data_IF_863042492297
#
_entry.id   IF_863042492297
#
_cell.length_a   1.000
_cell.length_b   1.000
_cell.length_c   1.000
_cell.angle_alpha   90.00
_cell.angle_beta   90.00
_cell.angle_gamma   90.00
#
_symmetry.space_group_name_H-M   'P 1'
#
loop_
_entity.id
_entity.type
_entity.pdbx_description
1 polymer ?
#
# COMPACT_ATOMS: atom_id res chain seq x y z
N UNK A 1 69.77 -2.46 -43.13
CA UNK A 1 68.93 -1.88 -42.36
C UNK A 1 68.05 -2.07 -41.60
N UNK A 2 67.53 -2.49 -40.94
CA UNK A 2 66.02 -2.38 -40.33
C UNK A 2 65.75 -1.32 -39.39
N UNK A 3 65.11 -0.75 -39.53
CA UNK A 3 64.25 0.42 -38.67
C UNK A 3 63.34 1.56 -39.39
N UNK A 4 62.19 1.37 -39.12
CA UNK A 4 61.19 2.25 -39.12
C UNK A 4 59.98 0.78 -40.00
N UNK A 5 59.27 0.29 -39.75
CA UNK A 5 58.21 -0.12 -39.81
C UNK A 5 57.09 -0.04 -38.69
N UNK A 6 57.60 0.94 -37.88
CA UNK A 6 56.40 1.28 -36.75
C UNK A 6 56.60 2.62 -36.68
N UNK A 7 55.83 3.35 -37.58
CA UNK A 7 55.49 4.62 -38.35
C UNK A 7 54.56 5.19 -36.48
N UNK A 8 54.90 6.32 -36.21
CA UNK A 8 54.26 6.71 -35.21
C UNK A 8 52.65 6.81 -35.88
N UNK A 9 51.31 6.16 -35.77
CA UNK A 9 49.96 6.30 -36.08
C UNK A 9 49.37 7.47 -35.30
N UNK A 10 49.17 8.50 -35.19
CA UNK A 10 47.99 9.64 -34.41
C UNK A 10 47.14 8.71 -34.52
N UNK A 11 46.40 8.09 -35.95
CA UNK A 11 45.08 7.63 -35.70
C UNK A 11 44.63 6.59 -34.72
N UNK A 12 45.76 5.67 -34.92
CA UNK A 12 45.69 4.17 -34.01
C UNK A 12 46.01 4.88 -32.48
N UNK A 13 46.51 5.72 -32.07
CA UNK A 13 46.44 6.31 -30.68
C UNK A 13 45.16 6.76 -30.19
N UNK A 14 44.42 7.79 -31.07
CA UNK A 14 43.23 7.59 -30.91
C UNK A 14 41.92 6.92 -31.10
N UNK A 15 42.47 5.58 -31.66
CA UNK A 15 41.37 4.92 -31.92
C UNK A 15 41.28 3.86 -30.60
N UNK A 16 42.57 3.73 -30.26
CA UNK A 16 42.49 3.10 -29.00
C UNK A 16 42.23 4.13 -27.79
N UNK A 17 42.34 4.92 -27.31
CA UNK A 17 41.68 6.26 -27.22
C UNK A 17 40.25 5.85 -27.04
N UNK A 18 39.03 6.02 -27.85
CA UNK A 18 38.16 6.23 -27.98
C UNK A 18 37.59 4.05 -27.78
N UNK A 19 38.21 3.17 -27.64
CA UNK A 19 38.06 2.24 -27.84
C UNK A 19 37.84 1.62 -26.02
N UNK A 20 38.87 2.75 -25.34
CA UNK A 20 38.97 2.39 -23.72
C UNK A 20 38.11 3.48 -23.27
N UNK A 21 37.87 4.35 -23.75
CA UNK A 21 36.54 5.30 -23.41
C UNK A 21 35.15 4.25 -23.73
N UNK A 22 34.86 3.89 -24.94
CA UNK A 22 33.90 2.79 -25.36
C UNK A 22 33.97 1.81 -23.94
N UNK A 23 34.88 0.73 -23.63
CA UNK A 23 34.86 -0.28 -22.98
C UNK A 23 34.32 0.33 -21.37
N UNK A 24 34.90 1.42 -21.38
CA UNK A 24 34.91 1.79 -19.40
C UNK A 24 33.50 2.12 -19.28
N UNK A 25 32.45 2.65 -20.27
CA UNK A 25 31.04 3.16 -21.05
C UNK A 25 30.70 2.23 -20.30
N UNK A 26 31.04 1.17 -21.33
CA UNK A 26 29.80 0.40 -21.44
C UNK A 26 30.31 -0.84 -19.61
N UNK A 27 31.45 -0.52 -19.44
CA UNK A 27 32.11 -0.98 -18.04
C UNK A 27 30.70 -0.37 -16.74
N UNK A 28 30.29 0.85 -16.79
CA UNK A 28 29.83 1.42 -15.90
C UNK A 28 28.21 1.54 -16.39
N UNK A 29 27.87 1.54 -17.54
CA UNK A 29 26.60 0.80 -17.71
C UNK A 29 26.29 -0.39 -17.12
N UNK A 30 26.96 -0.96 -17.19
CA UNK A 30 26.75 -2.75 -16.67
C UNK A 30 26.56 -2.58 -15.53
N UNK A 31 28.03 -2.05 -14.39
CA UNK A 31 27.91 -2.20 -13.12
C UNK A 31 26.29 -1.37 -12.69
N UNK A 32 26.37 -0.31 -13.27
CA UNK A 32 25.03 0.43 -12.72
C UNK A 32 23.65 -0.17 -13.60
N UNK A 33 23.41 -0.87 -14.48
CA UNK A 33 22.54 -2.16 -14.40
C UNK A 33 22.25 -3.16 -13.09
N UNK A 34 23.45 -3.48 -13.20
CA UNK A 34 23.12 -4.73 -12.04
C UNK A 34 23.14 -3.86 -10.37
N UNK A 35 23.47 -2.89 -10.17
CA UNK A 35 23.55 -2.13 -8.88
C UNK A 35 21.96 -2.06 -8.76
N UNK A 36 20.73 -1.30 -10.10
CA UNK A 36 19.65 -1.22 -10.52
C UNK A 36 19.06 -2.77 -9.83
N UNK A 37 19.11 -3.86 -10.84
CA UNK A 37 18.47 -5.21 -10.82
C UNK A 37 18.65 -5.82 -9.14
N UNK A 38 20.18 -5.28 -8.57
CA UNK A 38 20.11 -5.74 -7.13
C UNK A 38 19.21 -4.87 -6.05
N UNK A 39 18.45 -3.75 -5.98
CA UNK A 39 18.23 -2.42 -5.51
C UNK A 39 16.44 -3.22 -5.69
N UNK A 40 16.24 -3.33 -6.72
CA UNK A 40 15.13 -3.71 -7.38
C UNK A 40 14.60 -5.23 -6.55
N UNK A 41 15.74 -6.25 -6.88
CA UNK A 41 15.68 -7.24 -6.07
C UNK A 41 15.21 -7.48 -4.28
N UNK A 42 16.30 -6.71 -3.61
CA UNK A 42 15.81 -6.49 -2.34
C UNK A 42 14.59 -5.80 -1.55
N UNK A 43 14.38 -4.66 -2.74
CA UNK A 43 12.88 -3.90 -2.83
C UNK A 43 12.13 -4.96 -2.78
N UNK A 44 11.89 -6.22 -3.73
CA UNK A 44 10.90 -7.14 -3.80
C UNK A 44 10.49 -7.98 -2.70
N UNK A 45 12.22 -8.57 -2.33
CA UNK A 45 11.94 -9.52 -1.40
C UNK A 45 11.51 -8.84 -0.56
N UNK A 46 12.11 -7.35 0.05
CA UNK A 46 11.67 -7.15 1.32
C UNK A 46 10.24 -7.00 1.24
N UNK A 47 8.98 -6.48 0.22
CA UNK A 47 8.22 -6.06 0.39
C UNK A 47 7.29 -7.96 0.66
N UNK A 48 7.87 -8.72 0.24
CA UNK A 48 7.24 -10.28 0.30
C UNK A 48 7.51 -10.63 1.40
N UNK A 49 8.65 -9.94 2.14
CA UNK A 49 9.30 -10.44 3.70
C UNK A 49 8.14 -9.76 5.15
N UNK A 50 7.62 -8.48 4.52
CA UNK A 50 7.19 -7.58 5.35
C UNK A 50 5.74 -7.59 5.11
N UNK A 51 4.99 -7.62 3.76
CA UNK A 51 3.84 -7.12 3.32
C UNK A 51 3.04 -7.68 2.85
N UNK A 52 3.57 -9.38 2.36
CA UNK A 52 2.80 -10.23 1.50
C UNK A 52 2.47 -11.46 2.60
N UNK A 53 3.36 -11.26 3.73
CA UNK A 53 2.41 -12.12 4.82
C UNK A 53 1.66 -11.55 6.10
N UNK A 54 1.35 -10.14 5.54
CA UNK A 54 0.13 -9.78 6.67
C UNK A 54 -1.02 -10.20 6.21
N UNK A 55 -1.83 -11.11 6.44
CA UNK A 55 -3.13 -11.70 7.29
C UNK A 55 -4.00 -10.84 6.92
N UNK A 56 -4.69 -10.89 6.21
CA UNK A 56 -6.06 -9.82 6.69
C UNK A 56 -7.13 -10.53 6.89
N UNK A 57 -7.91 -10.42 8.12
CA UNK A 57 -8.90 -10.88 8.42
C UNK A 57 -10.32 -10.91 7.67
N UNK A 58 -11.38 -11.44 8.05
CA UNK A 58 -12.57 -11.57 7.05
C UNK A 58 -13.22 -10.89 8.19
N UNK A 59 -14.17 -9.96 7.93
CA UNK A 59 -15.69 -9.77 8.58
C UNK A 59 -16.25 -11.10 9.27
N UNK A 60 -16.72 -11.10 10.43
CA UNK A 60 -17.93 -11.76 10.64
C UNK A 60 -19.34 -11.39 9.70
N UNK A 61 -20.13 -12.42 9.56
CA UNK A 61 -21.12 -12.26 9.27
C UNK A 61 -22.25 -11.16 9.30
N UNK A 62 -22.00 -11.17 10.65
CA UNK A 62 -22.53 -10.16 11.68
C UNK A 62 -22.38 -8.55 11.95
N UNK A 63 -20.97 -8.39 11.92
CA UNK A 63 -20.14 -7.22 11.29
C UNK A 63 -20.86 -7.03 9.81
N UNK A 64 -20.60 -7.46 9.06
CA UNK A 64 -20.82 -7.68 7.59
C UNK A 64 -22.39 -6.91 7.55
N UNK A 65 -23.39 -7.41 7.90
CA UNK A 65 -24.76 -7.18 8.17
C UNK A 65 -24.96 -5.82 8.52
N UNK A 66 -24.43 -5.39 9.67
CA UNK A 66 -24.39 -3.81 10.08
C UNK A 66 -23.28 -3.14 9.23
N UNK A 67 -22.37 -3.45 8.98
CA UNK A 67 -21.53 -2.19 7.98
C UNK A 67 -22.67 -1.99 6.87
N UNK A 68 -22.76 -3.08 6.17
CA UNK A 68 -23.67 -3.02 4.83
C UNK A 68 -24.91 -2.29 5.32
N UNK A 69 -25.60 -2.62 6.10
CA UNK A 69 -26.81 -1.41 6.91
C UNK A 69 -26.42 -0.11 7.06
N UNK A 70 -25.33 0.23 7.22
CA UNK A 70 -24.48 1.81 7.54
C UNK A 70 -24.18 2.13 6.16
N UNK A 71 -23.68 1.39 4.61
CA UNK A 71 -23.34 1.63 3.87
C UNK A 71 -24.86 2.38 2.67
N UNK A 72 -25.91 1.70 3.63
CA UNK A 72 -27.05 2.41 2.60
C UNK A 72 -27.94 3.42 2.75
N UNK A 73 -26.86 3.64 4.36
CA UNK A 73 -27.90 5.28 5.03
C UNK A 73 -27.31 6.33 4.41
N UNK A 74 -27.86 7.47 4.03
CA UNK A 74 -27.56 8.95 4.00
C UNK A 74 -26.33 9.17 4.90
N UNK A 75 -25.73 10.11 4.34
CA UNK A 75 -24.95 10.91 5.11
C UNK A 75 -25.02 11.43 6.47
N UNK A 76 -26.39 12.10 6.65
CA UNK A 76 -26.79 12.95 7.77
C UNK A 76 -27.20 11.69 8.61
N UNK A 77 -27.61 10.64 8.77
CA UNK A 77 -28.11 9.33 9.23
C UNK A 77 -26.37 8.69 9.75
N UNK A 78 -25.57 8.96 8.82
CA UNK A 78 -24.29 7.69 9.53
C UNK A 78 -23.77 8.40 10.77
N UNK A 79 -23.55 9.64 11.15
CA UNK A 79 -23.11 9.71 12.44
C UNK A 79 -24.14 9.25 13.64
N UNK A 80 -24.96 8.93 13.29
CA UNK A 80 -25.90 8.97 14.59
C UNK A 80 -26.02 7.21 14.72
N UNK A 81 -25.79 6.92 13.53
CA UNK A 81 -25.62 4.90 13.42
C UNK A 81 -24.24 4.50 14.48
N UNK A 82 -23.45 5.11 13.78
CA UNK A 82 -21.96 4.91 14.76
C UNK A 82 -21.96 4.88 15.73
N UNK A 83 -22.82 6.71 16.45
CA UNK A 83 -23.20 6.32 17.97
C UNK A 83 -23.79 5.29 19.02
N UNK A 84 -25.03 4.89 17.88
CA UNK A 84 -25.44 3.80 18.40
C UNK A 84 -24.61 2.58 18.18
N UNK A 85 -24.21 1.87 17.36
CA UNK A 85 -22.48 1.26 17.26
C UNK A 85 -21.98 1.49 18.84
N UNK A 86 -21.07 2.32 18.80
CA UNK A 86 -20.58 2.46 19.64
C UNK A 86 -21.28 2.03 21.35
N UNK A 87 -22.72 2.07 21.13
CA UNK A 87 -23.33 1.87 22.34
C UNK A 87 -23.91 0.35 22.47
N UNK A 88 -23.41 -0.18 21.32
CA UNK A 88 -24.32 -1.87 21.47
C UNK A 88 -22.80 -2.33 21.18
N UNK A 89 -23.14 -3.65 21.54
CA UNK A 89 -21.71 -5.00 21.89
C UNK A 89 -21.45 -5.59 20.52
N UNK A 90 -22.82 -5.97 19.85
CA UNK A 90 -22.52 -6.03 18.09
C UNK A 90 -21.63 -4.86 17.27
N UNK A 91 -21.81 -3.99 17.53
CA UNK A 91 -21.66 -2.38 16.89
C UNK A 91 -20.16 -2.26 17.50
N UNK A 92 -19.74 -2.54 18.53
CA UNK A 92 -18.06 -2.56 19.16
C UNK A 92 -17.00 -3.43 18.50
N UNK A 93 -18.20 -4.44 18.47
CA UNK A 93 -17.28 -5.73 17.80
C UNK A 93 -17.09 -5.04 16.56
N UNK A 94 -18.08 -4.95 15.73
CA UNK A 94 -17.73 -4.42 14.43
C UNK A 94 -17.01 -3.22 13.58
N UNK A 95 -16.79 -2.93 15.02
CA UNK A 95 -15.89 -1.37 14.55
C UNK A 95 -14.30 -2.18 15.09
N UNK A 96 -14.25 -2.59 15.85
CA UNK A 96 -12.97 -3.33 16.18
C UNK A 96 -12.52 -4.23 15.05
N UNK A 97 -13.44 -5.05 14.63
CA UNK A 97 -13.15 -5.97 12.93
C UNK A 97 -12.61 -4.73 12.06
N UNK A 98 -13.71 -3.48 11.68
CA UNK A 98 -13.24 -2.51 10.86
C UNK A 98 -11.68 -2.05 11.14
N UNK A 99 -11.32 -2.18 12.73
CA UNK A 99 -10.34 -1.51 12.76
C UNK A 99 -8.38 -2.14 12.48
N UNK A 100 -9.29 -3.37 13.23
CA UNK A 100 -7.73 -4.72 12.89
C UNK A 100 -7.94 -5.31 10.96
N UNK A 101 -8.74 -4.82 10.23
CA UNK A 101 -9.02 -5.22 8.80
C UNK A 101 -8.23 -4.02 8.29
N UNK A 102 -8.83 -2.56 8.93
CA UNK A 102 -8.06 -1.10 8.16
C UNK A 102 -6.54 -1.54 8.56
N UNK A 103 -5.93 -1.60 9.35
CA UNK A 103 -4.62 -1.89 10.13
C UNK A 103 -3.93 -3.30 9.14
N UNK A 104 -4.74 -4.35 9.03
CA UNK A 104 -4.17 -5.07 8.41
C UNK A 104 -3.90 -4.78 6.28
N UNK A 105 -4.87 -3.66 5.77
CA UNK A 105 -4.94 -3.62 4.88
C UNK A 105 -3.67 -2.48 4.78
N UNK A 106 -3.32 -1.79 5.61
CA UNK A 106 -2.33 -0.73 5.92
C UNK A 106 -1.15 -0.86 5.25
N UNK A 107 -1.01 -1.90 6.38
CA UNK A 107 0.36 -2.85 6.58
C UNK A 107 0.84 -3.22 5.59
N UNK A 108 -0.36 -3.74 4.55
CA UNK A 108 -0.05 -5.10 3.37
C UNK A 108 0.10 -4.56 2.30
N UNK A 109 -0.86 -3.68 1.80
CA UNK A 109 -1.04 -2.21 0.87
C UNK A 109 -0.76 -1.47 0.76
N UNK A 110 -0.46 -0.41 1.96
CA UNK A 110 0.07 0.78 2.38
C UNK A 110 -1.39 1.63 1.97
N UNK A 111 -2.13 1.03 2.09
CA UNK A 111 -3.46 1.85 1.77
C UNK A 111 -4.66 0.85 2.19
N UNK A 112 -5.77 1.56 2.29
CA UNK A 112 -7.10 0.69 3.28
C UNK A 112 -7.90 0.83 1.67
N UNK A 113 -7.83 1.87 0.98
CA UNK A 113 -8.67 1.81 -0.39
C UNK A 113 -8.33 1.17 -1.34
N UNK A 114 -8.25 0.26 -1.43
CA UNK A 114 -7.84 -0.69 -2.37
C UNK A 114 -8.04 -0.25 -4.42
N UNK A 115 -6.79 -0.07 -4.89
CA UNK A 115 -7.58 0.01 -6.42
C UNK A 115 -7.01 -1.11 -7.22
N UNK A 116 -7.42 -0.85 -8.02
CA UNK A 116 -7.35 -2.15 -9.27
C UNK A 116 -5.84 -2.37 -9.86
N UNK A 117 -4.48 -1.26 -9.48
CA UNK A 117 -3.61 -1.48 -9.22
C UNK A 117 -3.31 -2.46 -8.00
N UNK A 118 -3.92 -2.35 -6.98
CA UNK A 118 -3.14 -2.86 -5.42
C UNK A 118 -4.18 -4.37 -5.59
N UNK A 119 -5.11 -4.46 -6.20
CA UNK A 119 -5.69 -5.86 -6.38
C UNK A 119 -5.22 -6.46 -7.44
N UNK A 120 -4.51 -5.93 -8.48
CA UNK A 120 -3.46 -6.89 -8.95
C UNK A 120 -2.50 -7.14 -8.70
N UNK A 121 -1.97 -7.10 -7.05
CA UNK A 121 -0.94 -7.38 -6.73
C UNK A 121 -1.06 -8.86 -5.96
N UNK A 122 -2.66 -9.18 -5.74
CA UNK A 122 -3.13 -10.31 -5.84
C UNK A 122 -2.76 -11.62 -6.73
N UNK A 123 -2.29 -12.28 -5.58
CA UNK A 123 -1.82 -13.49 -6.40
C UNK A 123 -3.04 -14.27 -5.82
N UNK A 124 -4.35 -14.20 -6.87
CA UNK A 124 -5.84 -14.99 -6.39
C UNK A 124 -5.04 -16.47 -7.30
N UNK A 125 -5.25 -17.83 -6.58
CA UNK A 125 -4.98 -18.53 -7.20
C UNK A 125 -6.27 -18.74 -7.86
N UNK A 126 -6.85 -20.10 -8.63
CA UNK A 126 -7.64 -20.55 -8.84
C UNK A 126 -8.48 -21.51 -8.28
N UNK A 127 -7.94 -21.85 -7.21
CA UNK A 127 -8.81 -22.15 -6.07
C UNK A 127 -9.41 -21.47 -4.57
N UNK A 128 -8.65 -19.87 -5.53
CA UNK A 128 -10.08 -19.16 -3.73
C UNK A 128 -11.39 -18.70 -4.70
N UNK A 129 -11.85 -19.01 -2.99
CA UNK A 129 -13.11 -18.77 -2.99
C UNK A 129 -13.52 -17.24 -3.24
N UNK A 130 -12.63 -16.73 -2.97
CA UNK A 130 -13.17 -15.35 -2.99
C UNK A 130 -12.79 -14.64 -4.47
N UNK A 131 -13.47 -13.50 -4.80
CA UNK A 131 -13.44 -13.14 -5.66
C UNK A 131 -12.73 -11.40 -5.52
N UNK A 132 -11.72 -10.92 -6.70
CA UNK A 132 -11.34 -9.64 -6.60
C UNK A 132 -12.56 -8.55 -5.98
N UNK A 133 -13.72 -8.71 -6.71
CA UNK A 133 -14.82 -7.57 -6.95
C UNK A 133 -15.16 -7.98 -5.13
N UNK A 134 -15.33 -9.08 -4.66
CA UNK A 134 -15.60 -8.82 -3.09
C UNK A 134 -14.68 -8.68 -2.35
N UNK A 135 -13.46 -8.82 -2.82
CA UNK A 135 -12.44 -7.85 -1.49
C UNK A 135 -12.43 -6.38 -1.90
N UNK A 136 -12.78 -5.97 -2.95
CA UNK A 136 -13.19 -4.37 -3.22
C UNK A 136 -13.74 -3.78 -2.51
N UNK A 137 -15.57 -4.69 -2.37
CA UNK A 137 -16.55 -4.16 -1.64
C UNK A 137 -15.85 -4.14 -0.31
N UNK A 138 -15.61 -5.11 0.31
CA UNK A 138 -15.02 -5.33 1.59
C UNK A 138 -14.22 -4.20 1.81
N UNK A 139 -13.09 -4.20 0.95
CA UNK A 139 -12.69 -2.90 1.86
C UNK A 139 -12.88 -1.80 1.67
N UNK A 140 -13.90 -1.44 0.65
CA UNK A 140 -14.36 0.10 0.69
C UNK A 140 -15.58 0.38 1.80
N UNK A 141 -16.22 -0.71 2.02
CA UNK A 141 -16.90 -0.50 3.36
C UNK A 141 -16.38 -0.26 4.81
N UNK A 142 -15.31 -0.96 4.38
CA UNK A 142 -14.64 -1.27 5.99
C UNK A 142 -13.95 0.45 6.23
N UNK A 143 -13.30 0.93 4.88
CA UNK A 143 -12.78 2.21 4.52
C UNK A 143 -13.81 3.23 4.93
N UNK A 144 -14.66 3.33 4.49
CA UNK A 144 -15.75 4.47 5.10
C UNK A 144 -16.61 4.36 6.35
N UNK A 145 -16.61 3.35 7.22
CA UNK A 145 -17.20 3.03 8.13
C UNK A 145 -15.64 3.41 8.95
N UNK A 146 -14.70 3.23 9.12
CA UNK A 146 -13.64 3.57 9.69
C UNK A 146 -13.52 5.20 9.81
N UNK A 147 -13.52 5.84 8.44
CA UNK A 147 -13.69 7.51 8.42
C UNK A 147 -14.85 8.01 8.83
N UNK A 148 -15.68 7.42 9.30
CA UNK A 148 -16.89 7.81 9.96
C UNK A 148 -16.78 7.98 11.71
N UNK A 149 -16.35 6.71 11.61
CA UNK A 149 -15.97 6.40 13.05
C UNK A 149 -15.03 7.34 13.35
N UNK A 150 -13.92 8.02 13.32
CA UNK A 150 -12.88 8.83 13.65
C UNK A 150 -13.65 10.19 13.31
N UNK A 151 -14.22 10.34 12.51
CA UNK A 151 -14.83 11.87 12.27
C UNK A 151 -15.85 11.51 13.60
N UNK A 152 -16.60 10.77 13.91
CA UNK A 152 -17.78 10.96 15.62
C UNK A 152 -16.61 11.14 16.65
N UNK A 153 -15.76 10.41 16.63
CA UNK A 153 -14.74 10.69 17.80
C UNK A 153 -13.93 11.60 17.83
N UNK A 154 -13.65 12.38 16.80
CA UNK A 154 -13.04 13.75 16.72
C UNK A 154 -14.25 15.16 17.00
N UNK A 155 -15.03 15.12 16.48
CA UNK A 155 -16.45 15.96 17.41
C UNK A 155 -16.46 15.60 18.98
N UNK A 156 -16.54 14.02 19.04
CA UNK A 156 -16.60 14.73 20.15
C UNK A 156 -15.26 14.64 21.40
N UNK A 157 -14.61 14.32 21.24
CA UNK A 157 -13.19 15.17 21.27
C UNK A 157 -13.19 16.79 21.67
N UNK A 158 -13.49 17.18 20.63
CA UNK A 158 -14.32 18.73 20.50
C UNK A 158 -15.05 19.03 21.20
N UNK A 159 -16.08 18.36 20.76
CA UNK A 159 -17.24 19.26 21.85
C UNK A 159 -16.65 19.04 23.57
N UNK A 160 -16.29 18.16 23.89
CA UNK A 160 -15.34 17.57 25.35
C UNK A 160 -14.84 18.94 25.68
N UNK A 161 -13.35 19.34 24.83
CA UNK A 161 -12.59 20.10 25.13
C UNK A 161 -13.10 21.83 24.89
N UNK A 162 -14.61 22.22 24.12
CA UNK A 162 -15.03 23.39 24.33
C UNK A 162 -15.86 23.84 25.55
N UNK A 163 -16.53 22.27 26.32
CA UNK A 163 -17.69 22.09 27.59
C UNK A 163 -16.61 22.41 29.01
N UNK A 164 -15.11 22.25 28.05
CA UNK A 164 -14.25 22.38 29.72
C UNK A 164 -13.71 23.26 29.15
N UNK A 165 -13.24 24.15 28.52
CA UNK A 165 -12.98 25.69 28.12
C UNK A 165 -13.83 26.41 28.42
N UNK A 166 -15.09 26.17 28.28
CA UNK A 166 -16.23 26.96 29.04
C UNK A 166 -17.00 26.90 30.39
N UNK A 167 -15.86 26.73 31.22
CA UNK A 167 -15.95 26.30 32.49
C UNK A 167 -15.48 27.01 33.61
N UNK A 168 -14.13 27.97 32.82
CA UNK A 168 -13.97 28.95 33.60
C UNK A 168 -14.57 30.55 33.39
#
# INVERSE_FOLDING_TARGET
>A
MADSILGDNRDRKEALHYARSVASLVENTATSWKRHLESEHRSETWQREKRDIVEVPALTKRSEEILTRFDALSYEQRPEFIRQMMNTSDGLQALQEVTTITQALTKRFGTTNLRNRDLDKLRITADAHVSVERIRQVAGLVERVHHAELVQKQKLTLGLTQRLGMRM
#
